data_IF_575365152711
#
_entry.id   IF_575365152711
#
_cell.length_a   1.000
_cell.length_b   1.000
_cell.length_c   1.000
_cell.angle_alpha   90.00
_cell.angle_beta   90.00
_cell.angle_gamma   90.00
#
_symmetry.space_group_name_H-M   'P 1'
#
loop_
_entity.id
_entity.type
_entity.pdbx_description
1 polymer ?
#
# COMPACT_ATOMS: atom_id res chain seq x y z
N UNK A 1 22.86 -19.57 -5.00
CA UNK A 1 23.29 -18.22 -4.35
C UNK A 1 21.97 -17.03 -4.64
N UNK A 2 22.38 -16.33 -6.22
CA UNK A 2 21.39 -16.05 -6.88
C UNK A 2 19.75 -15.56 -6.33
N UNK A 3 19.70 -16.74 -6.35
CA UNK A 3 17.99 -17.06 -6.23
C UNK A 3 17.06 -16.57 -4.57
N UNK A 4 18.34 -17.27 -3.79
CA UNK A 4 18.19 -16.96 -2.50
C UNK A 4 18.30 -15.43 -1.94
N UNK A 5 19.23 -15.17 -2.59
CA UNK A 5 19.04 -13.29 -2.29
C UNK A 5 17.88 -12.48 -2.60
N UNK A 6 17.75 -13.48 -4.27
CA UNK A 6 16.22 -12.31 -5.13
C UNK A 6 15.28 -12.34 -3.82
N UNK A 7 14.60 -14.07 -3.42
CA UNK A 7 14.21 -14.11 -2.70
C UNK A 7 13.64 -12.77 -0.96
N UNK A 8 14.98 -13.13 -0.85
CA UNK A 8 15.43 -12.33 0.10
C UNK A 8 14.75 -10.80 0.00
N UNK A 9 15.05 -10.21 -0.52
CA UNK A 9 14.77 -9.20 -1.58
C UNK A 9 13.23 -8.68 -2.25
N UNK A 10 12.65 -9.46 -2.51
CA UNK A 10 11.33 -9.85 -2.40
C UNK A 10 10.46 -9.87 -1.53
N UNK A 11 10.98 -10.47 -0.40
CA UNK A 11 10.00 -10.86 1.29
C UNK A 11 10.37 -9.03 1.80
N UNK A 12 11.61 -8.29 1.08
CA UNK A 12 11.80 -6.99 1.79
C UNK A 12 11.17 -6.30 1.27
N UNK A 13 11.05 -5.94 -0.22
CA UNK A 13 9.94 -5.21 -0.96
C UNK A 13 8.63 -5.41 -0.58
N UNK A 14 7.99 -6.42 -0.14
CA UNK A 14 6.78 -7.10 0.09
C UNK A 14 6.83 -6.42 1.70
N UNK A 15 7.76 -6.50 2.33
CA UNK A 15 7.62 -6.18 3.66
C UNK A 15 7.50 -4.28 3.60
N UNK A 16 8.14 -3.25 2.82
CA UNK A 16 7.92 -2.34 2.29
C UNK A 16 6.79 -1.58 2.01
N UNK A 17 6.01 -2.79 0.80
CA UNK A 17 4.92 -2.10 0.35
C UNK A 17 4.17 -1.58 1.24
N UNK A 18 3.75 -2.29 2.06
CA UNK A 18 2.91 -2.02 3.38
C UNK A 18 3.19 -0.64 4.34
N UNK A 19 4.51 0.11 3.85
CA UNK A 19 4.36 1.27 4.30
C UNK A 19 4.29 2.40 2.94
N UNK A 20 4.96 1.77 1.72
CA UNK A 20 4.74 2.87 0.81
C UNK A 20 3.60 2.90 -0.20
N UNK A 21 2.12 2.25 0.43
CA UNK A 21 0.91 2.52 -0.25
C UNK A 21 0.21 3.50 0.63
N UNK A 22 0.88 3.81 1.30
CA UNK A 22 0.25 5.35 2.02
C UNK A 22 -0.09 6.27 1.31
N UNK A 23 1.03 6.55 0.77
CA UNK A 23 1.57 7.86 -0.02
C UNK A 23 0.86 7.55 -1.43
N UNK A 24 0.90 6.36 -1.93
CA UNK A 24 0.36 6.01 -3.28
C UNK A 24 -1.34 6.33 -2.81
N UNK A 25 -1.69 5.53 -2.21
CA UNK A 25 -3.64 6.02 -1.52
C UNK A 25 -3.78 7.09 -1.51
N UNK A 26 -3.07 8.27 -0.84
CA UNK A 26 -2.47 9.64 -0.87
C UNK A 26 -2.81 10.09 -2.25
N UNK A 27 -2.05 9.69 -3.38
CA UNK A 27 -1.78 10.52 -4.58
C UNK A 27 -3.09 10.15 -5.54
N UNK A 28 -3.92 8.78 -5.46
CA UNK A 28 -4.40 8.56 -5.85
C UNK A 28 -5.75 8.98 -5.68
N UNK A 29 -5.44 9.29 -4.08
CA UNK A 29 -6.83 9.80 -4.04
C UNK A 29 -7.60 11.41 -4.06
N UNK A 30 -6.27 12.03 -4.20
CA UNK A 30 -6.25 13.52 -4.88
C UNK A 30 -6.41 13.47 -6.29
N UNK A 31 -5.62 12.59 -6.78
CA UNK A 31 -5.66 12.32 -8.57
C UNK A 31 -7.50 11.87 -8.97
N UNK A 32 -8.38 10.91 -7.66
CA UNK A 32 -9.60 10.49 -8.26
C UNK A 32 -10.47 11.83 -8.08
N UNK A 33 -9.61 12.26 -6.92
CA UNK A 33 -10.90 13.57 -6.25
C UNK A 33 -10.89 15.03 -7.07
N UNK A 34 -9.41 15.19 -7.54
CA UNK A 34 -9.48 15.91 -8.19
C UNK A 34 -10.00 15.76 -10.15
N UNK A 35 -10.60 14.91 -10.14
CA UNK A 35 -11.64 14.66 -11.63
C UNK A 35 -12.59 14.79 -11.02
N UNK A 36 -13.28 14.74 -9.86
CA UNK A 36 -14.50 14.97 -9.48
C UNK A 36 -14.90 16.54 -9.08
N UNK A 37 -14.00 17.15 -8.85
CA UNK A 37 -13.86 18.28 -8.10
C UNK A 37 -12.25 18.93 -8.46
N UNK A 38 -12.09 19.73 -9.63
CA UNK A 38 -11.37 19.85 -10.69
C UNK A 38 -10.38 20.99 -9.66
N UNK A 39 -10.45 21.48 -8.49
CA UNK A 39 -8.78 22.41 -7.82
C UNK A 39 -9.15 21.03 -6.88
N UNK A 40 -9.58 20.05 -6.36
CA UNK A 40 -8.89 19.00 -5.23
C UNK A 40 -7.57 19.23 -5.05
N UNK A 41 -6.64 19.81 -3.99
CA UNK A 41 -5.44 19.87 -3.51
C UNK A 41 -4.99 18.68 -2.80
N UNK A 42 -3.70 18.62 -2.45
CA UNK A 42 -3.42 18.37 -0.96
C UNK A 42 -3.55 18.74 0.22
N UNK A 43 -3.64 20.44 0.18
CA UNK A 43 -4.03 21.29 0.95
C UNK A 43 -5.49 20.70 1.43
N UNK A 44 -6.29 20.67 1.30
CA UNK A 44 -7.72 20.43 1.20
C UNK A 44 -8.18 18.63 1.41
N UNK A 45 -7.01 18.10 1.41
CA UNK A 45 -6.82 16.83 2.10
C UNK A 45 -6.62 16.96 3.69
N UNK A 46 -5.82 18.13 3.97
CA UNK A 46 -5.12 17.87 5.05
C UNK A 46 -6.18 19.29 6.09
N UNK A 47 -6.23 20.32 5.34
CA UNK A 47 -7.56 20.87 5.87
C UNK A 47 -9.15 21.15 5.89
N UNK A 48 -9.52 20.04 4.73
CA UNK A 48 -10.55 19.56 4.71
C UNK A 48 -11.31 18.46 5.70
N UNK A 49 -12.70 18.68 5.33
CA UNK A 49 -14.11 18.14 6.25
C UNK A 49 -13.01 16.47 6.73
N UNK A 50 -13.27 16.56 7.78
CA UNK A 50 -12.59 14.69 8.30
C UNK A 50 -12.72 13.66 7.70
N UNK A 51 -14.03 13.69 7.34
CA UNK A 51 -14.50 12.48 6.26
C UNK A 51 -13.22 12.16 4.87
N UNK A 52 -12.77 12.86 4.39
CA UNK A 52 -11.92 12.93 3.37
C UNK A 52 -10.57 12.27 4.21
N UNK A 53 -9.85 12.38 5.23
CA UNK A 53 -9.25 11.50 6.35
C UNK A 53 -9.58 10.41 6.57
N UNK A 54 -10.78 9.95 7.12
CA UNK A 54 -11.55 8.72 7.40
C UNK A 54 -11.49 8.11 5.87
N UNK A 55 -11.30 8.73 5.21
CA UNK A 55 -11.84 7.90 3.60
C UNK A 55 -10.58 7.27 3.53
N UNK A 56 -9.03 8.03 3.60
CA UNK A 56 -8.08 7.40 2.94
C UNK A 56 -7.18 6.47 4.15
N UNK A 57 -7.70 6.79 5.19
CA UNK A 57 -7.86 5.55 6.55
C UNK A 57 -8.47 4.37 6.25
N UNK A 58 -9.81 4.49 6.30
CA UNK A 58 -10.21 3.68 5.82
C UNK A 58 -9.82 2.05 4.59
N UNK A 59 -9.33 3.02 3.23
CA UNK A 59 -8.79 3.02 1.97
C UNK A 59 -7.62 2.12 2.85
N UNK A 60 -6.39 2.44 3.40
CA UNK A 60 -5.39 1.75 4.01
C UNK A 60 -5.63 0.74 5.24
N UNK A 61 -6.75 0.58 5.72
CA UNK A 61 -7.04 -0.27 6.81
C UNK A 61 -7.44 -1.68 6.44
N UNK A 62 -7.96 -1.11 4.97
CA UNK A 62 -8.72 -2.06 4.22
C UNK A 62 -7.29 -2.90 3.30
N UNK A 63 -6.43 -2.09 2.52
CA UNK A 63 -5.07 -2.87 2.35
C UNK A 63 -4.51 -3.44 3.30
N UNK A 64 -4.29 -2.45 4.03
CA UNK A 64 -3.51 -3.58 5.57
C UNK A 64 -4.31 -4.76 6.07
N UNK A 65 -5.38 -5.14 5.86
CA UNK A 65 -6.13 -6.40 6.07
C UNK A 65 -5.97 -7.47 4.57
N UNK A 66 -5.83 -6.73 3.71
CA UNK A 66 -5.42 -7.71 2.47
C UNK A 66 -4.29 -8.20 2.62
N UNK A 67 -3.53 -7.19 3.10
CA UNK A 67 -1.72 -7.07 2.96
C UNK A 67 -1.24 -8.14 3.75
N UNK A 68 -2.15 -8.34 5.20
CA UNK A 68 -1.91 -9.03 6.05
C UNK A 68 -2.57 -10.32 5.89
N UNK A 69 -3.77 -10.96 5.07
CA UNK A 69 -4.14 -12.04 5.16
C UNK A 69 -2.98 -12.24 3.70
N UNK A 70 -2.72 -11.73 2.16
CA UNK A 70 -1.41 -12.39 1.82
C UNK A 70 -0.40 -12.25 2.23
N UNK A 71 0.52 -12.07 3.46
CA UNK A 71 1.65 -12.06 3.88
C UNK A 71 2.09 -13.28 4.06
N UNK A 72 0.87 -14.03 4.84
CA UNK A 72 1.09 -15.39 5.08
C UNK A 72 1.70 -16.44 3.87
N UNK A 73 0.42 -16.15 2.68
CA UNK A 73 0.56 -17.07 1.38
C UNK A 73 2.10 -16.48 0.60
N UNK A 74 2.48 -15.09 0.52
CA UNK A 74 3.75 -14.84 -0.40
C UNK A 74 5.08 -14.94 0.68
N UNK A 75 5.27 -14.96 2.02
CA UNK A 75 6.19 -15.58 2.52
C UNK A 75 6.20 -17.12 2.24
N UNK A 76 5.39 -17.75 2.80
CA UNK A 76 5.41 -19.39 2.20
C UNK A 76 5.74 -19.60 0.95
N UNK A 77 5.38 -18.97 -0.19
CA UNK A 77 5.71 -19.16 -1.73
C UNK A 77 7.32 -18.84 -1.95
N UNK A 78 7.57 -17.44 -1.42
CA UNK A 78 9.27 -17.03 -1.24
C UNK A 78 9.79 -18.19 -0.50
N UNK A 79 9.21 -18.68 0.72
CA UNK A 79 10.36 -19.38 1.19
C UNK A 79 10.49 -21.05 0.73
N UNK A 80 9.01 -21.27 -0.46
CA UNK A 80 9.39 -22.74 -1.08
C UNK A 80 10.66 -22.17 -1.86
N UNK A 81 10.26 -21.19 -2.90
CA UNK A 81 11.23 -20.75 -3.95
C UNK A 81 12.48 -20.79 -3.59
N UNK A 82 12.90 -20.50 -1.99
CA UNK A 82 14.19 -20.32 -1.80
C UNK A 82 14.85 -21.86 -1.41
N UNK A 83 14.02 -22.82 -1.18
CA UNK A 83 14.41 -24.26 -0.92
C UNK A 83 14.44 -25.13 -2.09
N UNK A 84 13.66 -24.69 -3.18
CA UNK A 84 13.80 -25.81 -4.69
C UNK A 84 15.12 -25.30 -5.24
#
# INVERSE_FOLDING_TARGET
MFITQLSQLLILLWKLSSVFVIPLIMIAYVMLMSRYDANFTFADLDKGKNIHKWLVFAIYLAYLLLWNRSNKFVTEYLKKLQYS
#
